data_IF_242136640498
#
_entry.id   IF_242136640498
#
_cell.length_a   1.000
_cell.length_b   1.000
_cell.length_c   1.000
_cell.angle_alpha   90.00
_cell.angle_beta   90.00
_cell.angle_gamma   90.00
#
_symmetry.space_group_name_H-M   'P 1'
#
loop_
_entity.id
_entity.type
_entity.pdbx_description
1 polymer ?
#
# COMPACT_ATOMS: atom_id res chain seq x y z
N UNK A 1 6.26 2.85 16.15
CA UNK A 1 6.09 2.12 15.02
C UNK A 1 7.54 1.88 13.74
N UNK A 2 7.21 1.01 13.17
CA UNK A 2 8.59 0.59 12.33
C UNK A 2 8.67 1.50 10.95
N UNK A 3 9.78 2.10 10.47
CA UNK A 3 9.44 2.89 9.44
C UNK A 3 8.90 1.51 8.37
N UNK A 4 8.46 2.01 7.36
CA UNK A 4 8.55 1.07 6.15
C UNK A 4 9.58 0.96 5.13
N UNK A 5 10.48 -0.10 5.22
CA UNK A 5 11.26 -0.04 3.84
C UNK A 5 10.26 -0.30 2.53
N UNK A 6 10.85 0.53 1.35
CA UNK A 6 10.03 0.47 -0.02
C UNK A 6 10.67 -0.52 -0.52
N UNK A 7 11.75 -0.34 -0.36
CA UNK A 7 12.53 -1.59 -1.07
C UNK A 7 12.15 -3.17 -0.99
N UNK A 8 11.66 -2.71 0.30
CA UNK A 8 11.26 -4.87 0.78
C UNK A 8 9.76 -4.76 0.42
N UNK A 9 9.16 -3.54 0.19
CA UNK A 9 7.39 -3.67 -0.36
C UNK A 9 7.33 -3.99 -1.68
N UNK A 10 8.17 -3.72 -2.48
CA UNK A 10 8.71 -3.34 -3.30
C UNK A 10 8.76 -5.23 -4.20
N UNK A 11 9.51 -5.34 -3.43
CA UNK A 11 9.96 -7.05 -3.38
C UNK A 11 9.14 -8.03 -2.93
N UNK A 12 8.07 -7.49 -1.96
CA UNK A 12 7.12 -8.71 -1.60
C UNK A 12 6.00 -8.25 -2.45
N UNK A 13 5.77 -7.04 -3.10
CA UNK A 13 4.80 -6.79 -3.95
C UNK A 13 4.75 -7.62 -5.34
N UNK A 14 6.03 -7.47 -6.04
CA UNK A 14 5.89 -8.61 -7.03
C UNK A 14 6.06 -9.11 -6.92
N UNK A 15 6.26 -10.72 -5.71
CA UNK A 15 6.12 -11.49 -5.32
C UNK A 15 5.13 -12.04 -5.53
N UNK A 16 4.14 -11.31 -5.33
CA UNK A 16 2.88 -11.25 -4.67
C UNK A 16 1.62 -10.93 -6.37
N UNK A 17 2.35 -10.08 -6.59
CA UNK A 17 1.82 -9.94 -8.26
C UNK A 17 2.18 -10.69 -9.35
N UNK A 18 2.99 -11.43 -9.08
CA UNK A 18 3.86 -12.63 -9.98
C UNK A 18 2.45 -13.55 -9.81
N UNK A 19 2.19 -14.51 -8.58
CA UNK A 19 1.29 -15.60 -8.13
C UNK A 19 0.62 -15.26 -8.59
N UNK A 20 -0.01 -13.93 -8.59
CA UNK A 20 -1.57 -13.15 -8.45
C UNK A 20 -1.80 -11.90 -9.27
N UNK A 21 -1.50 -12.16 -10.69
CA UNK A 21 -1.96 -10.40 -11.39
C UNK A 21 -3.09 -9.66 -10.85
N UNK A 22 -4.51 -10.51 -10.35
CA UNK A 22 -5.69 -9.74 -10.66
C UNK A 22 -5.45 -9.42 -8.87
N UNK A 23 -4.58 -9.48 -7.79
CA UNK A 23 -4.11 -9.05 -7.06
C UNK A 23 -5.20 -7.68 -6.39
N UNK A 24 -6.04 -7.72 -5.38
CA UNK A 24 -6.22 -6.02 -4.76
C UNK A 24 -5.14 -5.60 -4.02
N UNK A 25 -4.94 -4.36 -3.88
CA UNK A 25 -3.99 -4.39 -2.59
C UNK A 25 -5.04 -3.32 -1.89
N UNK A 26 -5.17 -3.14 -0.62
CA UNK A 26 -6.02 -2.18 0.31
C UNK A 26 -5.04 -2.03 1.74
N UNK A 27 -5.04 -0.70 1.29
CA UNK A 27 -4.35 0.03 2.58
C UNK A 27 -5.05 0.40 3.77
N UNK A 28 -4.96 0.51 4.92
CA UNK A 28 -5.58 0.66 6.20
C UNK A 28 -4.93 1.48 6.82
N UNK A 29 -5.76 2.87 6.78
CA UNK A 29 -4.95 3.80 7.93
C UNK A 29 -5.81 4.46 8.67
N UNK A 30 -5.27 5.03 9.80
CA UNK A 30 -5.67 5.72 10.72
C UNK A 30 -6.22 7.60 10.21
N UNK A 31 -7.31 8.32 10.02
CA UNK A 31 -7.54 9.41 9.95
C UNK A 31 -6.42 10.15 10.71
N UNK A 32 -5.29 10.01 11.34
CA UNK A 32 -4.13 10.64 11.53
C UNK A 32 -3.20 10.37 11.07
N UNK A 33 -3.10 8.96 10.44
CA UNK A 33 -1.89 8.87 9.55
C UNK A 33 -1.20 10.15 8.67
N UNK A 34 0.05 10.17 8.37
CA UNK A 34 0.64 11.11 7.34
C UNK A 34 0.32 10.73 6.38
N UNK A 35 -0.46 11.74 5.84
CA UNK A 35 -1.19 11.01 4.18
C UNK A 35 0.68 10.71 2.76
N UNK A 36 1.40 11.70 3.37
CA UNK A 36 2.88 11.22 2.42
C UNK A 36 3.39 9.60 2.38
N UNK A 37 3.34 9.26 3.59
CA UNK A 37 4.06 8.34 4.15
C UNK A 37 3.04 7.04 3.10
N UNK A 38 2.15 7.38 3.23
CA UNK A 38 0.75 6.30 2.61
C UNK A 38 0.77 6.72 0.88
N UNK A 39 0.96 7.83 0.22
CA UNK A 39 1.28 8.08 -0.74
C UNK A 39 2.56 6.98 -1.58
N UNK A 40 3.73 7.46 -0.73
CA UNK A 40 4.82 6.55 -0.84
C UNK A 40 4.88 5.02 -0.96
N UNK A 41 3.97 4.58 0.20
CA UNK A 41 3.99 3.39 -0.31
C UNK A 41 3.46 2.89 -1.48
N UNK A 42 1.77 4.09 -1.59
CA UNK A 42 1.41 3.38 -2.82
C UNK A 42 1.89 3.42 -4.10
N UNK A 43 2.69 4.53 -4.44
CA UNK A 43 3.89 4.44 -5.37
C UNK A 43 4.60 3.60 -5.66
N UNK A 44 5.37 3.45 -4.54
CA UNK A 44 5.90 1.87 -4.20
C UNK A 44 5.79 0.62 -5.38
N UNK A 45 4.03 0.47 -4.58
CA UNK A 45 3.30 -0.75 -5.39
C UNK A 45 3.07 -0.59 -6.64
N UNK A 46 2.53 -0.07 -6.81
CA UNK A 46 2.29 0.67 -8.64
C UNK A 46 3.86 0.72 -9.15
N UNK A 47 4.68 1.02 -8.73
CA UNK A 47 5.87 0.90 -9.53
C UNK A 47 6.37 -0.48 -10.01
N UNK A 48 5.72 -1.67 -9.22
CA UNK A 48 6.02 -2.85 -9.99
C UNK A 48 4.42 -3.76 -10.50
N UNK A 49 3.81 -2.37 -11.26
CA UNK A 49 2.56 -2.74 -11.90
C UNK A 49 1.40 -2.97 -11.29
N UNK A 50 1.08 -3.61 -9.86
CA UNK A 50 -0.39 -3.36 -9.25
C UNK A 50 -1.03 -1.99 -9.56
N UNK A 51 -2.30 -2.28 -9.88
CA UNK A 51 -2.76 -0.96 -10.24
C UNK A 51 -4.33 -1.20 -9.42
N UNK A 52 -4.75 -2.50 -9.27
CA UNK A 52 -5.78 -2.18 -8.16
C UNK A 52 -5.17 -2.67 -6.68
N UNK A 53 -5.12 -0.96 -6.33
CA UNK A 53 -5.00 -0.08 -5.18
C UNK A 53 -6.33 0.20 -4.55
N UNK A 54 -6.53 0.22 -3.17
CA UNK A 54 -7.55 1.52 -2.45
C UNK A 54 -7.09 1.71 -1.35
N UNK A 55 -7.43 2.38 -0.60
CA UNK A 55 -7.43 2.99 0.45
C UNK A 55 -8.87 3.33 1.45
N UNK A 56 -8.88 2.83 2.98
CA UNK A 56 -9.65 3.10 3.69
C UNK A 56 -9.36 2.99 4.88
N UNK A 57 -10.19 4.24 5.11
CA UNK A 57 -9.47 5.21 6.14
C UNK A 57 -10.53 5.03 7.52
N UNK A 58 -9.89 4.80 8.94
CA UNK A 58 -10.32 4.34 9.93
C UNK A 58 -10.64 5.38 11.30
N UNK A 59 -11.08 5.31 12.37
CA UNK A 59 -11.48 6.72 13.15
C UNK A 59 -12.04 8.12 12.76
N UNK A 60 -12.95 8.17 11.60
CA UNK A 60 -13.76 8.80 11.40
C UNK A 60 -15.46 8.67 12.46
N UNK A 61 -15.88 9.81 12.86
CA UNK A 61 -16.72 9.62 13.72
C UNK A 61 -18.25 10.17 12.28
N UNK A 62 -19.02 9.57 12.59
CA UNK A 62 -20.27 9.32 12.13
C UNK A 62 -21.43 10.69 12.92
#
# INVERSE_FOLDING_TARGET
SLPIDLNELKRKSMIIFEANPDIEIVFQSDKDVIFDSVAKAMAAIQSVGITNIGIVTTGYAD
#
